data_IF_461102746232
#
_entry.id   IF_461102746232
#
_cell.length_a   1.000
_cell.length_b   1.000
_cell.length_c   1.000
_cell.angle_alpha   90.00
_cell.angle_beta   90.00
_cell.angle_gamma   90.00
#
_symmetry.space_group_name_H-M   'P 1'
#
loop_
_entity.id
_entity.type
_entity.pdbx_description
1 polymer ?
#
# COMPACT_ATOMS: atom_id res chain seq x y z
N UNK A 1 1.65 7.04 -5.87
CA UNK A 1 0.72 6.27 -5.20
C UNK A 1 0.12 4.41 -6.27
N UNK A 2 0.96 3.73 -5.91
CA UNK A 2 1.25 2.46 -6.58
C UNK A 2 -0.34 1.94 -5.86
N UNK A 3 -0.45 0.80 -7.55
CA UNK A 3 -1.79 -0.24 -6.98
C UNK A 3 -1.19 -1.50 -6.48
N UNK A 4 -1.76 -2.48 -5.57
CA UNK A 4 -0.76 -3.68 -5.86
C UNK A 4 -2.13 -4.94 -5.33
N UNK A 5 -1.94 -6.22 -5.76
CA UNK A 5 -3.22 -7.38 -5.37
C UNK A 5 -2.71 -7.73 -4.16
N UNK A 6 -3.79 -8.17 -3.48
CA UNK A 6 -3.67 -9.25 -2.40
C UNK A 6 -2.42 -10.09 -2.36
N UNK A 7 -2.33 -11.16 -3.77
CA UNK A 7 -1.62 -11.66 -4.06
C UNK A 7 -0.19 -11.18 -4.14
N UNK A 8 0.27 -9.89 -4.65
CA UNK A 8 1.14 -9.46 -4.72
C UNK A 8 1.81 -9.02 -3.74
N UNK A 9 1.12 -8.66 -2.94
CA UNK A 9 1.30 -7.94 -1.46
C UNK A 9 1.69 -9.46 -0.49
N UNK A 10 1.33 -10.77 -0.69
CA UNK A 10 1.82 -12.20 0.11
C UNK A 10 2.96 -12.27 -0.40
N UNK A 11 3.15 -11.95 -1.77
CA UNK A 11 4.89 -12.54 -2.17
C UNK A 11 5.61 -11.22 -1.86
N UNK A 12 5.98 -10.37 -2.29
CA UNK A 12 6.50 -8.88 -2.19
C UNK A 12 6.08 -8.40 -0.88
N UNK A 13 5.88 -8.90 0.30
CA UNK A 13 5.42 -8.04 1.56
C UNK A 13 6.41 -6.80 2.09
N UNK A 14 7.81 -7.58 2.13
CA UNK A 14 8.75 -6.75 2.44
C UNK A 14 9.24 -6.19 1.74
N UNK A 15 9.06 -6.15 0.28
CA UNK A 15 9.66 -5.33 -0.93
C UNK A 15 8.50 -3.71 -0.36
N UNK A 16 7.44 -4.03 -0.66
CA UNK A 16 5.98 -3.38 -0.51
C UNK A 16 6.00 -2.47 0.61
N UNK A 17 6.32 -3.19 2.22
CA UNK A 17 6.31 -2.20 3.40
C UNK A 17 7.58 -1.61 3.10
N UNK A 18 8.79 -1.54 2.78
CA UNK A 18 10.02 -0.41 2.47
C UNK A 18 9.71 0.59 1.69
N UNK A 19 8.87 0.11 0.62
CA UNK A 19 8.14 1.50 -0.31
C UNK A 19 7.26 2.26 0.31
N UNK A 20 6.77 1.52 0.95
CA UNK A 20 5.81 2.27 2.16
C UNK A 20 6.27 3.27 2.97
N UNK A 21 7.50 2.79 3.73
CA UNK A 21 7.95 3.11 4.89
C UNK A 21 9.01 4.49 4.41
N UNK A 22 9.42 4.00 2.95
CA UNK A 22 10.01 5.48 2.59
C UNK A 22 9.18 6.73 1.98
N UNK A 23 7.85 6.47 2.06
CA UNK A 23 7.02 7.72 1.66
C UNK A 23 6.18 7.33 0.64
N UNK A 24 6.27 6.44 0.12
CA UNK A 24 4.64 5.78 -0.89
C UNK A 24 3.73 5.45 -0.70
N UNK A 25 2.84 5.89 -0.68
CA UNK A 25 1.77 5.54 -0.34
C UNK A 25 1.41 4.09 -1.76
N UNK A 26 0.58 3.03 -0.78
CA UNK A 26 0.26 1.87 -1.82
C UNK A 26 -1.24 1.15 -1.47
N UNK A 27 -2.17 1.27 -2.73
CA UNK A 27 -3.49 0.78 -2.48
C UNK A 27 -3.28 -0.93 -3.11
N UNK A 28 -4.54 -1.39 -1.95
CA UNK A 28 -4.44 -3.05 -2.29
C UNK A 28 -5.85 -3.14 -2.76
N UNK A 29 -5.77 -3.62 -4.00
CA UNK A 29 -6.94 -4.17 -4.82
C UNK A 29 -7.46 -6.15 -4.90
N UNK A 30 -8.48 -6.43 -4.83
CA UNK A 30 -8.86 -7.76 -4.47
C UNK A 30 -7.99 -8.62 -5.84
N UNK A 31 -8.34 -8.12 -7.14
CA UNK A 31 -8.27 -8.72 -7.76
C UNK A 31 -8.24 -7.91 -9.27
N UNK A 32 -8.70 -8.48 -10.71
CA UNK A 32 -8.26 -7.70 -11.46
C UNK A 32 -10.01 -6.88 -11.95
N UNK A 33 -11.00 -6.37 -10.85
CA UNK A 33 -12.08 -5.97 -10.90
C UNK A 33 -11.62 -4.38 -10.80
N UNK A 34 -10.23 -4.54 -10.05
CA UNK A 34 -9.77 -3.09 -9.64
C UNK A 34 -9.89 -2.55 -8.49
N UNK A 35 -10.90 -3.12 -7.21
CA UNK A 35 -11.30 -2.72 -6.73
C UNK A 35 -10.74 -2.23 -5.21
N UNK A 36 -10.63 -1.49 -4.77
CA UNK A 36 -9.42 -0.86 -3.81
C UNK A 36 -10.33 -1.60 -2.62
N UNK A 37 -9.09 -2.06 -2.02
CA UNK A 37 -10.00 -2.69 -0.67
C UNK A 37 -9.08 -1.86 1.06
N UNK A 38 -8.25 -1.44 0.75
CA UNK A 38 -6.85 -0.90 1.56
C UNK A 38 -6.38 0.13 1.00
N UNK A 39 -5.35 0.86 1.76
CA UNK A 39 -4.73 1.88 1.50
C UNK A 39 -3.54 1.65 3.09
N UNK A 40 -2.21 1.05 2.19
CA UNK A 40 -1.13 1.43 3.26
C UNK A 40 -0.54 2.55 2.96
N UNK A 41 -0.29 3.33 4.12
CA UNK A 41 0.19 4.61 4.47
C UNK A 41 1.21 4.93 5.68
N UNK A 42 2.33 5.65 5.01
CA UNK A 42 3.34 6.04 6.02
C UNK A 42 3.13 6.82 6.97
N UNK A 43 2.90 6.19 8.89
CA UNK A 43 2.51 6.86 9.41
C UNK A 43 2.77 8.11 9.71
N UNK A 44 3.97 8.56 9.20
CA UNK A 44 4.19 9.89 9.12
C UNK A 44 3.42 11.18 8.24
N UNK A 45 2.84 10.68 7.62
CA UNK A 45 1.63 10.80 6.61
C UNK A 45 0.41 11.36 7.18
N UNK A 46 0.03 10.54 8.39
CA UNK A 46 -1.05 10.92 9.38
C UNK A 46 -0.75 11.93 10.48
N UNK A 47 0.49 11.64 10.88
CA UNK A 47 0.72 13.06 11.87
C UNK A 47 0.61 14.28 11.55
N UNK A 48 1.39 14.24 10.40
CA UNK A 48 0.82 15.62 9.38
C UNK A 48 -0.41 16.83 9.53
N UNK A 49 -1.76 15.26 9.55
CA UNK A 49 -3.21 15.95 9.42
C UNK A 49 -3.82 16.06 11.21
N UNK A 50 -2.90 16.11 11.81
CA UNK A 50 -3.53 16.17 13.86
C UNK A 50 -2.66 17.51 14.24
#
# INVERSE_FOLDING_TARGET
>A
MKTVTIEELEIDFDLIMNEVLSGEEVAISDDADGRIKAYLVPYKKLEEKS
#
